data_IF_783986862007
#
_entry.id   IF_783986862007
#
_cell.length_a   1.000
_cell.length_b   1.000
_cell.length_c   1.000
_cell.angle_alpha   90.00
_cell.angle_beta   90.00
_cell.angle_gamma   90.00
#
_symmetry.space_group_name_H-M   'P 1'
#
loop_
_entity.id
_entity.type
_entity.pdbx_description
1 polymer ?
#
# COMPACT_ATOMS: atom_id res chain seq x y z
N UNK A 1 43.39 23.00 -19.09
CA UNK A 1 42.54 21.96 -20.03
C UNK A 1 41.22 21.49 -19.08
N UNK A 2 40.05 21.99 -19.56
CA UNK A 2 39.37 21.20 -18.79
C UNK A 2 38.91 20.05 -19.50
N UNK A 3 38.74 18.79 -18.60
CA UNK A 3 38.59 17.35 -19.25
C UNK A 3 37.14 17.41 -19.32
N UNK A 4 36.43 17.19 -20.76
CA UNK A 4 35.33 17.44 -21.35
C UNK A 4 34.46 16.45 -20.41
N UNK A 5 33.93 16.35 -19.63
CA UNK A 5 33.02 15.44 -18.89
C UNK A 5 32.44 15.30 -19.92
N UNK A 6 32.48 13.53 -19.84
CA UNK A 6 31.51 12.81 -20.85
C UNK A 6 30.35 13.10 -20.82
N UNK A 7 29.22 13.30 -21.85
CA UNK A 7 28.10 13.51 -21.51
C UNK A 7 27.14 12.79 -20.93
N UNK A 8 27.91 10.77 -20.84
CA UNK A 8 27.70 9.94 -20.44
C UNK A 8 27.52 10.11 -18.71
N UNK A 9 29.26 10.64 -18.54
CA UNK A 9 28.81 11.17 -17.01
C UNK A 9 27.59 12.08 -16.43
N UNK A 10 27.42 13.04 -17.23
CA UNK A 10 26.24 14.01 -16.75
C UNK A 10 25.05 13.60 -16.71
N UNK A 11 24.64 12.52 -17.91
CA UNK A 11 23.13 11.56 -17.75
C UNK A 11 23.02 10.62 -16.57
N UNK A 12 23.89 9.79 -16.26
CA UNK A 12 24.04 9.01 -15.00
C UNK A 12 24.38 9.96 -13.73
N UNK A 13 24.86 10.86 -13.55
CA UNK A 13 24.16 11.65 -12.75
C UNK A 13 22.96 12.28 -12.69
N UNK A 14 22.28 12.85 -13.45
CA UNK A 14 20.66 13.36 -13.23
C UNK A 14 19.91 12.04 -13.22
N UNK A 15 20.11 11.17 -14.07
CA UNK A 15 19.10 9.55 -13.25
C UNK A 15 19.37 9.36 -11.97
N UNK A 16 20.46 9.24 -11.22
CA UNK A 16 21.16 9.16 -9.64
C UNK A 16 20.15 10.00 -9.33
N UNK A 17 20.16 11.67 -9.49
CA UNK A 17 19.66 12.38 -8.57
C UNK A 17 17.78 12.19 -8.59
N UNK A 18 17.46 12.16 -9.78
CA UNK A 18 16.17 11.66 -9.95
C UNK A 18 15.33 10.68 -9.13
N UNK A 19 16.27 9.75 -9.11
CA UNK A 19 16.16 8.15 -8.30
C UNK A 19 15.99 7.78 -7.24
N UNK A 20 16.94 9.38 -6.41
CA UNK A 20 16.94 9.32 -5.16
C UNK A 20 15.37 10.46 -4.50
N UNK A 21 15.59 11.49 -5.60
CA UNK A 21 14.75 12.65 -5.34
C UNK A 21 13.39 11.60 -5.20
N UNK A 22 12.47 10.75 -6.50
CA UNK A 22 11.63 10.14 -6.39
C UNK A 22 11.49 8.81 -5.38
N UNK A 23 12.73 8.92 -4.88
CA UNK A 23 12.81 7.72 -3.62
C UNK A 23 12.09 7.92 -2.06
N UNK A 24 12.82 9.43 -1.71
CA UNK A 24 12.16 10.48 -0.74
C UNK A 24 11.03 11.06 -1.06
N UNK A 25 10.29 11.07 -2.11
CA UNK A 25 9.26 11.39 -2.44
C UNK A 25 8.15 9.97 -2.16
N UNK A 26 8.65 8.99 -2.62
CA UNK A 26 7.60 8.16 -1.98
C UNK A 26 8.01 7.56 -0.79
N UNK A 27 8.37 7.63 -0.02
CA UNK A 27 8.89 7.67 1.56
C UNK A 27 8.19 8.62 2.04
N UNK A 28 8.41 9.46 1.64
CA UNK A 28 7.56 10.67 2.36
C UNK A 28 5.98 10.71 2.31
N UNK A 29 5.88 10.21 1.14
CA UNK A 29 4.02 9.82 0.78
C UNK A 29 3.71 8.54 1.52
N UNK A 30 4.32 7.52 1.47
CA UNK A 30 3.75 6.87 2.28
C UNK A 30 3.97 6.81 4.27
N UNK A 31 4.77 7.58 4.68
CA UNK A 31 5.24 8.22 6.06
C UNK A 31 3.55 8.86 6.59
N UNK A 32 3.78 9.72 5.42
CA UNK A 32 2.35 10.46 5.44
C UNK A 32 0.82 10.02 5.46
N UNK A 33 0.88 8.82 4.50
CA UNK A 33 -0.41 8.11 4.32
C UNK A 33 -0.70 7.31 6.30
N UNK A 34 0.33 6.81 6.83
CA UNK A 34 0.79 6.10 7.60
C UNK A 34 0.39 7.17 8.93
N UNK A 35 1.14 8.17 8.78
CA UNK A 35 0.38 9.07 10.41
C UNK A 35 -1.13 9.18 10.49
N UNK A 36 -1.91 9.47 8.88
CA UNK A 36 -2.74 9.89 9.00
C UNK A 36 -3.78 8.48 9.58
N UNK A 37 -3.59 7.57 9.08
CA UNK A 37 -4.27 5.90 9.39
C UNK A 37 -4.04 5.74 10.62
N UNK A 38 -3.20 6.31 11.46
CA UNK A 38 -3.08 6.43 12.95
C UNK A 38 -3.57 7.25 13.72
N UNK A 39 -3.51 8.46 12.91
CA UNK A 39 -4.33 9.48 13.47
C UNK A 39 -6.10 8.88 13.34
N UNK A 40 -6.35 8.18 12.13
CA UNK A 40 -7.75 8.02 12.33
C UNK A 40 -8.17 7.55 13.54
N UNK A 41 -7.47 6.22 13.30
CA UNK A 41 -7.53 4.71 14.55
C UNK A 41 -7.77 5.85 15.96
N UNK A 42 -6.66 6.39 16.12
CA UNK A 42 -6.62 7.23 17.69
C UNK A 42 -7.72 7.80 17.64
N UNK A 43 -8.31 8.84 17.06
CA UNK A 43 -9.81 9.53 16.72
C UNK A 43 -11.00 8.65 17.26
N UNK A 44 -10.54 7.37 16.47
CA UNK A 44 -11.21 6.01 17.24
C UNK A 44 -11.69 5.65 18.45
N UNK A 45 -10.53 5.25 19.06
CA UNK A 45 -10.23 5.05 20.07
C UNK A 45 -10.88 6.25 21.21
N UNK A 46 -10.06 7.26 20.99
CA UNK A 46 -10.73 8.56 22.02
C UNK A 46 -12.19 8.78 21.91
N UNK A 47 -12.91 8.80 20.64
CA UNK A 47 -14.24 8.66 20.36
C UNK A 47 -14.97 7.67 20.97
N UNK A 48 -14.50 5.90 20.90
CA UNK A 48 -15.34 5.26 21.82
C UNK A 48 -14.86 5.58 23.32
N UNK A 49 -13.85 5.99 23.61
CA UNK A 49 -13.22 6.70 25.04
C UNK A 49 -14.58 7.20 25.91
N UNK A 50 -14.96 8.69 24.83
CA UNK A 50 -15.96 9.36 25.29
C UNK A 50 -16.93 8.58 24.98
N UNK A 51 -17.38 8.21 23.95
CA UNK A 51 -18.99 7.03 24.18
C UNK A 51 -19.09 6.70 25.59
N UNK A 52 -18.37 5.77 25.82
CA UNK A 52 -17.99 4.93 26.76
C UNK A 52 -18.31 5.83 28.22
N UNK A 53 -17.79 6.83 28.70
CA UNK A 53 -18.02 7.84 29.68
C UNK A 53 -19.18 8.47 29.43
N UNK A 54 -19.65 8.92 28.56
CA UNK A 54 -20.66 9.31 28.02
C UNK A 54 -21.80 8.99 28.88
N UNK A 55 -22.08 7.38 28.32
CA UNK A 55 -22.71 6.11 28.55
C UNK A 55 -23.17 5.90 29.74
N UNK A 56 -21.80 5.42 30.31
CA UNK A 56 -21.74 5.05 31.85
C UNK A 56 -22.03 6.57 32.77
N UNK A 57 -21.92 7.48 32.95
CA UNK A 57 -22.02 8.77 33.66
C UNK A 57 -23.27 9.05 33.69
N UNK A 58 -24.21 9.01 32.25
CA UNK A 58 -25.57 9.17 32.17
C UNK A 58 -26.51 7.94 32.93
N UNK A 59 -25.57 7.14 32.54
CA UNK A 59 -26.65 5.45 33.27
C UNK A 59 -26.71 5.96 34.87
N UNK A 60 -25.44 6.21 35.49
CA UNK A 60 -25.31 6.96 36.71
C UNK A 60 -26.63 7.81 37.54
N UNK A 61 -26.61 8.38 36.28
CA UNK A 61 -27.21 9.72 36.96
C UNK A 61 -28.78 9.00 36.78
N UNK A 62 -29.35 8.43 35.83
CA UNK A 62 -30.22 7.64 35.51
C UNK A 62 -30.58 6.96 36.79
N UNK A 63 -30.20 6.24 37.42
CA UNK A 63 -30.10 5.37 38.92
C UNK A 63 -30.36 6.30 40.20
N UNK A 64 -29.47 7.45 39.67
CA UNK A 64 -29.51 8.09 41.31
C UNK A 64 -30.65 9.02 41.25
N UNK A 65 -31.05 9.55 40.36
CA UNK A 65 -32.31 9.92 39.97
C UNK A 65 -33.91 9.40 40.29
N UNK A 66 -33.70 7.85 40.00
CA UNK A 66 -34.96 6.81 40.49
C UNK A 66 -34.45 6.86 42.03
N UNK A 67 -33.83 7.30 42.37
CA UNK A 67 -33.65 7.00 44.27
C UNK A 67 -34.25 8.05 44.73
N UNK A 68 -34.36 8.86 44.06
CA UNK A 68 -35.10 10.77 44.36
C UNK A 68 -36.51 10.27 43.48
N UNK A 69 -37.24 9.33 43.13
CA UNK A 69 -38.16 9.46 42.10
C UNK A 69 -39.52 9.70 43.51
N UNK A 70 -39.12 9.65 44.89
CA UNK A 70 -40.28 10.42 45.20
C UNK A 70 -41.18 11.14 45.81
N UNK A 71 -39.92 12.50 45.49
CA UNK A 71 -39.54 13.97 45.76
C UNK A 71 -40.32 14.49 44.44
N UNK A 72 -40.22 14.24 43.43
CA UNK A 72 -40.05 14.70 42.43
C UNK A 72 -42.01 14.52 41.31
N UNK A 73 -42.65 15.51 40.74
CA UNK A 73 -44.37 15.40 40.24
C UNK A 73 -43.46 14.53 38.93
N UNK A 74 -44.70 13.41 38.81
CA UNK A 74 -44.35 12.80 37.35
C UNK A 74 -43.52 13.68 35.96
N UNK A 75 -44.32 15.02 35.79
CA UNK A 75 -43.83 15.77 34.91
C UNK A 75 -42.33 16.49 34.85
N UNK A 76 -41.79 16.82 36.41
CA UNK A 76 -40.52 17.22 36.63
C UNK A 76 -39.59 16.16 36.50
N UNK A 77 -39.94 15.05 36.84
CA UNK A 77 -39.24 14.00 36.87
C UNK A 77 -38.53 13.48 35.72
N UNK A 78 -39.75 13.68 34.48
CA UNK A 78 -39.48 13.65 32.68
C UNK A 78 -38.46 14.63 32.52
N UNK A 79 -38.84 15.89 32.77
CA UNK A 79 -37.79 17.02 32.08
C UNK A 79 -36.20 16.60 32.98
N UNK A 80 -36.37 16.36 34.10
CA UNK A 80 -35.07 16.44 34.79
C UNK A 80 -33.92 15.02 34.12
N UNK A 81 -35.09 14.03 33.71
CA UNK A 81 -34.42 12.39 33.27
C UNK A 81 -34.34 12.58 32.13
N UNK A 82 -34.70 13.55 30.99
CA UNK A 82 -34.81 13.37 30.13
C UNK A 82 -33.53 13.65 28.81
N UNK A 83 -32.60 14.40 29.69
CA UNK A 83 -30.78 15.00 29.09
C UNK A 83 -30.46 13.57 29.19
N UNK A 84 -30.14 13.10 30.80
CA UNK A 84 -29.66 11.99 30.55
C UNK A 84 -29.88 10.78 30.20
N UNK A 85 -31.72 10.48 29.58
CA UNK A 85 -31.83 9.43 28.90
C UNK A 85 -31.44 9.32 27.46
N UNK A 86 -31.18 11.02 26.97
CA UNK A 86 -30.96 11.29 25.20
C UNK A 86 -29.81 10.73 25.53
N UNK A 87 -28.93 11.29 26.61
CA UNK A 87 -27.00 10.74 26.22
C UNK A 87 -27.24 9.75 26.34
N UNK A 88 -27.57 8.85 27.35
CA UNK A 88 -27.43 7.55 27.59
C UNK A 88 -27.68 6.39 26.19
N UNK A 89 -29.22 7.24 25.54
CA UNK A 89 -29.21 6.78 24.08
C UNK A 89 -28.24 7.70 23.02
N UNK A 90 -27.76 8.32 23.00
CA UNK A 90 -26.84 8.76 21.60
C UNK A 90 -25.83 7.67 21.65
N UNK A 91 -25.14 7.90 22.97
CA UNK A 91 -23.77 7.10 23.34
C UNK A 91 -23.65 5.65 22.84
N UNK A 92 -25.00 4.94 23.50
CA UNK A 92 -24.97 3.40 23.37
C UNK A 92 -25.21 3.31 21.66
N UNK A 93 -25.83 4.16 21.16
CA UNK A 93 -26.11 3.80 19.76
C UNK A 93 -24.48 4.22 19.14
N UNK A 94 -24.00 5.66 19.23
CA UNK A 94 -22.65 5.97 18.60
C UNK A 94 -21.79 4.36 19.19
N UNK A 95 -21.67 3.70 20.57
CA UNK A 95 -20.91 2.94 20.72
C UNK A 95 -21.11 1.12 19.65
N UNK A 96 -22.54 1.05 19.76
CA UNK A 96 -23.36 -0.02 18.70
C UNK A 96 -22.76 0.39 17.20
N UNK A 97 -22.85 1.44 16.73
CA UNK A 97 -22.44 2.07 15.16
C UNK A 97 -20.45 1.60 15.00
N UNK A 98 -20.16 2.39 16.12
CA UNK A 98 -18.48 2.19 16.48
C UNK A 98 -17.51 0.55 16.34
N UNK A 99 -18.53 -0.43 17.02
CA UNK A 99 -18.42 -1.80 17.40
C UNK A 99 -18.91 -2.37 15.87
N UNK A 100 -18.25 -3.40 15.35
CA UNK A 100 -19.01 -4.12 14.04
C UNK A 100 -19.97 -5.54 14.62
N UNK A 101 -20.87 -5.18 13.99
CA UNK A 101 -22.17 -6.16 14.65
C UNK A 101 -21.51 -7.61 14.08
N UNK A 102 -21.03 -7.90 12.86
CA UNK A 102 -20.50 -9.20 12.27
C UNK A 102 -19.57 -9.85 13.38
N UNK A 103 -18.22 -9.04 13.71
CA UNK A 103 -17.41 -9.21 14.88
C UNK A 103 -18.22 -9.45 16.09
N UNK A 104 -19.43 -9.19 16.50
CA UNK A 104 -20.37 -9.75 17.83
C UNK A 104 -20.32 -11.02 17.69
N UNK A 105 -20.81 -11.59 16.42
CA UNK A 105 -21.36 -12.70 15.95
C UNK A 105 -20.38 -13.86 15.60
N UNK A 106 -19.18 -13.57 14.65
CA UNK A 106 -18.55 -14.45 14.73
C UNK A 106 -17.86 -14.69 15.95
N UNK A 107 -17.14 -13.53 16.50
CA UNK A 107 -15.65 -13.67 17.82
C UNK A 107 -16.96 -13.50 18.96
N UNK A 108 -17.46 -14.43 19.77
CA UNK A 108 -18.52 -14.37 20.60
C UNK A 108 -17.40 -14.46 21.87
N UNK A 109 -16.17 -14.74 22.18
CA UNK A 109 -15.15 -14.32 23.21
C UNK A 109 -14.46 -13.28 22.80
N UNK A 110 -14.84 -12.51 21.85
CA UNK A 110 -14.20 -11.14 21.81
C UNK A 110 -14.49 -10.05 22.70
N UNK A 111 -13.51 -9.12 22.94
CA UNK A 111 -13.82 -7.82 23.74
C UNK A 111 -14.76 -7.24 23.44
N UNK A 112 -15.10 -6.94 22.24
CA UNK A 112 -16.05 -6.72 21.41
C UNK A 112 -17.72 -7.19 21.84
N UNK A 113 -17.54 -8.80 21.59
CA UNK A 113 -18.92 -9.23 21.91
C UNK A 113 -19.14 -8.79 23.72
N UNK A 114 -17.91 -9.30 24.38
CA UNK A 114 -18.27 -9.37 25.96
C UNK A 114 -18.72 -7.82 26.81
N UNK A 115 -18.15 -6.64 25.77
CA UNK A 115 -18.50 -5.38 26.00
C UNK A 115 -20.19 -5.04 25.45
N UNK A 116 -20.54 -5.68 24.54
CA UNK A 116 -22.01 -5.78 23.74
C UNK A 116 -22.60 -6.00 24.77
N UNK A 117 -22.43 -7.38 25.13
CA UNK A 117 -23.72 -8.16 26.26
C UNK A 117 -23.32 -7.51 27.23
N UNK A 118 -22.28 -7.53 27.72
CA UNK A 118 -22.83 -6.45 29.09
C UNK A 118 -23.09 -5.12 29.19
N UNK A 119 -23.27 -4.35 27.84
CA UNK A 119 -24.40 -3.46 27.90
C UNK A 119 -25.61 -3.66 27.70
N UNK A 120 -26.15 -4.91 26.71
CA UNK A 120 -27.25 -5.73 26.90
C UNK A 120 -28.08 -6.03 28.18
N UNK A 121 -27.00 -6.67 28.94
CA UNK A 121 -27.70 -7.37 30.19
C UNK A 121 -27.54 -5.62 31.33
N UNK A 122 -27.26 -4.57 30.71
CA UNK A 122 -27.39 -3.39 31.68
C UNK A 122 -29.20 -2.68 31.01
N UNK A 123 -29.06 -3.04 30.01
CA UNK A 123 -30.40 -2.63 29.31
C UNK A 123 -31.52 -3.40 29.91
N UNK A 124 -31.41 -4.59 30.10
CA UNK A 124 -32.45 -5.53 30.67
C UNK A 124 -32.55 -5.17 32.25
N UNK A 125 -31.57 -5.11 32.68
CA UNK A 125 -31.74 -4.67 34.08
C UNK A 125 -32.60 -3.73 34.52
N UNK A 126 -32.20 -2.76 33.60
CA UNK A 126 -32.76 -0.95 33.93
C UNK A 126 -34.11 -1.23 33.24
N UNK A 127 -34.97 -2.03 32.58
CA UNK A 127 -35.78 -1.98 32.12
C UNK A 127 -36.84 -2.92 33.30
N UNK A 128 -35.79 -3.93 34.02
CA UNK A 128 -36.57 -4.48 34.89
C UNK A 128 -36.47 -3.86 36.61
N UNK A 129 -36.17 -2.89 36.37
CA UNK A 129 -36.18 -2.03 37.51
C UNK A 129 -35.27 -2.36 38.66
N UNK A 130 -33.62 -3.51 38.01
CA UNK A 130 -32.81 -3.86 38.84
C UNK A 130 -31.61 -2.72 39.12
N UNK A 131 -31.69 -1.76 39.61
CA UNK A 131 -31.22 -0.83 39.70
C UNK A 131 -29.43 -1.36 40.33
N UNK A 132 -29.99 -2.27 41.17
CA UNK A 132 -27.73 -2.75 41.75
C UNK A 132 -27.18 -3.48 40.80
N UNK A 133 -27.92 -4.12 39.69
CA UNK A 133 -27.06 -4.77 38.72
C UNK A 133 -26.82 -3.96 37.64
N UNK A 134 -27.75 -2.34 37.54
CA UNK A 134 -27.24 -1.75 36.28
C UNK A 134 -25.88 -0.92 36.95
N UNK A 135 -25.73 -0.43 38.46
CA UNK A 135 -24.67 0.02 38.88
C UNK A 135 -23.25 -0.58 38.82
N UNK A 136 -23.61 -1.95 39.39
CA UNK A 136 -22.70 -2.97 39.01
C UNK A 136 -21.92 -3.07 37.50
N UNK A 137 -22.78 -3.04 36.72
CA UNK A 137 -22.96 -3.12 35.08
C UNK A 137 -22.59 -2.07 34.78
N UNK A 138 -22.10 -0.74 34.98
CA UNK A 138 -21.17 0.36 34.97
C UNK A 138 -19.88 0.28 35.05
N UNK A 139 -19.22 -0.24 36.41
CA UNK A 139 -18.26 -0.62 36.41
C UNK A 139 -17.59 -1.80 35.42
N UNK A 140 -18.53 -2.48 35.05
CA UNK A 140 -18.12 -3.77 33.91
C UNK A 140 -17.59 -3.21 32.59
N UNK A 141 -18.39 -2.39 32.30
CA UNK A 141 -18.68 -1.38 30.99
C UNK A 141 -16.95 -1.14 30.76
N UNK A 142 -16.75 -0.37 31.48
CA UNK A 142 -15.25 -0.11 31.75
C UNK A 142 -14.12 -0.84 31.47
N UNK A 143 -14.45 -2.36 32.65
CA UNK A 143 -13.59 -3.26 32.54
C UNK A 143 -13.32 -4.04 31.14
N UNK A 144 -14.67 -4.36 30.89
CA UNK A 144 -14.13 -4.83 29.18
C UNK A 144 -14.11 -3.99 27.87
N UNK A 145 -14.02 -2.80 28.41
CA UNK A 145 -13.62 -1.88 27.57
C UNK A 145 -12.00 -1.66 27.62
N UNK A 146 -11.58 -2.23 28.80
CA UNK A 146 -9.78 -1.49 28.85
C UNK A 146 -8.90 -2.82 28.12
N UNK A 147 -9.23 -4.15 27.78
CA UNK A 147 -8.87 -4.96 26.78
C UNK A 147 -8.92 -4.45 25.47
N UNK A 148 -10.30 -4.48 24.88
CA UNK A 148 -10.44 -3.30 23.51
C UNK A 148 -9.56 -2.83 23.50
N UNK A 149 -9.57 -1.47 24.06
CA UNK A 149 -8.99 -0.13 24.05
C UNK A 149 -7.68 0.05 23.78
N UNK A 150 -7.09 -1.64 24.53
CA UNK A 150 -5.40 -1.57 24.42
C UNK A 150 -5.29 -2.07 23.63
N UNK A 151 -5.69 -3.43 22.80
CA UNK A 151 -5.34 -3.84 21.67
C UNK A 151 -5.50 -3.06 20.56
N UNK A 152 -6.52 -1.85 20.49
CA UNK A 152 -5.96 -0.75 19.50
C UNK A 152 -5.10 0.29 19.45
N UNK A 153 -4.71 0.28 20.89
CA UNK A 153 -3.62 1.27 21.00
C UNK A 153 -2.50 0.55 20.78
N UNK A 154 -2.56 -0.68 20.73
CA UNK A 154 -0.84 -1.92 20.36
C UNK A 154 -0.79 -1.49 19.33
N UNK A 155 -1.98 -1.78 18.70
CA UNK A 155 -1.78 -1.86 17.12
C UNK A 155 -1.67 -0.54 16.32
N UNK A 156 -2.02 0.62 16.89
CA UNK A 156 -1.84 1.95 17.02
C UNK A 156 -0.18 2.34 16.75
N UNK A 157 0.68 2.37 18.27
CA UNK A 157 1.83 2.01 18.44
C UNK A 157 2.76 1.33 17.49
N UNK A 158 2.24 0.01 17.09
CA UNK A 158 3.05 -0.61 16.56
C UNK A 158 3.24 -0.71 14.63
N UNK A 159 1.94 0.45 13.97
CA UNK A 159 2.10 0.88 12.79
C UNK A 159 1.31 -0.44 11.74
N UNK A 160 1.13 -0.39 10.89
CA UNK A 160 0.36 -1.71 9.91
C UNK A 160 1.25 -2.46 9.71
N UNK A 161 1.67 -3.50 9.55
CA UNK A 161 2.19 -4.08 9.02
C UNK A 161 2.46 -3.91 7.51
N UNK A 162 1.54 -3.41 6.68
CA UNK A 162 1.88 -3.83 5.25
C UNK A 162 2.64 -1.91 4.94
N UNK A 163 2.47 -0.93 5.87
CA UNK A 163 3.53 0.12 5.48
C UNK A 163 4.71 -0.59 6.03
N UNK A 164 4.87 -0.97 6.76
CA UNK A 164 6.27 -1.69 6.83
C UNK A 164 6.98 -2.38 5.97
N UNK A 165 6.09 -3.87 5.31
CA UNK A 165 6.67 -4.35 4.65
C UNK A 165 6.68 -3.20 3.19
N UNK A 166 5.65 -2.70 2.79
CA UNK A 166 5.83 -1.88 1.54
C UNK A 166 7.47 -0.80 1.79
N UNK A 167 7.32 -0.16 2.72
CA UNK A 167 8.96 0.35 3.30
C UNK A 167 10.29 -0.09 2.79
N UNK A 168 10.34 -1.26 3.34
CA UNK A 168 11.08 -2.57 3.26
C UNK A 168 11.43 -3.38 2.09
N UNK A 169 10.56 -3.32 1.03
CA UNK A 169 10.48 -3.19 -0.10
C UNK A 169 11.13 -2.42 -1.51
N UNK A 170 10.34 -1.42 -0.98
CA UNK A 170 11.14 0.19 -1.47
C UNK A 170 12.99 0.56 -1.27
N UNK A 171 12.76 -0.14 0.17
CA UNK A 171 14.52 0.23 0.21
C UNK A 171 15.56 -0.83 -0.40
N UNK A 172 14.86 -2.28 -0.61
CA UNK A 172 15.40 -3.08 -1.18
C UNK A 172 15.61 -2.80 -2.99
N UNK A 173 14.54 -2.36 -3.31
CA UNK A 173 14.34 -1.58 -5.00
C UNK A 173 15.40 -0.83 -5.07
N UNK A 174 15.30 0.09 -4.55
CA UNK A 174 16.66 1.20 -4.62
C UNK A 174 18.05 0.77 -3.94
N UNK A 175 18.25 0.16 -3.06
CA UNK A 175 19.30 -0.81 -3.08
C UNK A 175 20.34 -1.66 -4.68
N UNK A 176 18.98 -2.09 -4.73
CA UNK A 176 19.48 -3.19 -6.68
C UNK A 176 19.87 -2.09 -7.43
N UNK A 177 18.69 -1.24 -7.48
CA UNK A 177 18.86 -0.10 -8.58
C UNK A 177 20.03 0.90 -8.59
N UNK A 178 20.77 1.26 -7.44
CA UNK A 178 21.60 1.88 -7.09
C UNK A 178 23.10 0.75 -7.08
N UNK A 179 22.89 -0.77 -6.91
CA UNK A 179 23.89 -1.62 -7.10
C UNK A 179 24.39 -1.66 -9.07
N UNK A 180 23.05 -2.00 -9.78
CA UNK A 180 22.85 -2.06 -10.89
C UNK A 180 23.82 -0.89 -11.73
N UNK A 181 23.45 0.75 -11.23
CA UNK A 181 23.91 1.65 -11.75
C UNK A 181 25.59 1.41 -11.50
N UNK A 182 25.86 1.05 -9.95
CA UNK A 182 27.42 1.30 -10.01
C UNK A 182 28.11 -0.02 -11.03
N UNK A 183 27.16 -0.60 -11.07
CA UNK A 183 27.84 -2.20 -11.80
C UNK A 183 28.11 -1.69 -13.38
N UNK A 184 26.69 -1.35 -13.79
CA UNK A 184 27.07 -0.99 -14.85
C UNK A 184 27.93 0.36 -15.21
N UNK A 185 28.28 1.35 -14.00
CA UNK A 185 29.02 2.37 -14.10
C UNK A 185 30.35 1.35 -14.24
N UNK A 186 30.98 0.45 -13.67
CA UNK A 186 32.02 -0.04 -13.46
C UNK A 186 32.42 -0.74 -15.30
N UNK A 187 31.47 -1.43 -15.61
CA UNK A 187 31.62 -2.18 -16.77
C UNK A 187 31.73 -0.92 -17.53
N UNK A 188 31.35 0.07 -17.95
CA UNK A 188 31.53 1.03 -18.87
C UNK A 188 32.97 1.14 -18.95
N UNK A 189 33.64 1.83 -17.44
CA UNK A 189 34.48 2.34 -17.33
C UNK A 189 35.85 1.27 -17.33
N UNK A 190 35.79 -0.21 -17.26
CA UNK A 190 36.87 -1.02 -16.73
C UNK A 190 36.44 -2.06 -17.73
N UNK A 191 35.31 -2.41 -18.75
CA UNK A 191 35.42 -3.28 -19.19
C UNK A 191 36.47 -3.69 -20.73
N UNK A 192 36.27 -4.84 -20.83
CA UNK A 192 37.35 -5.18 -21.95
C UNK A 192 36.65 -4.25 -23.59
N UNK A 193 37.23 -3.85 -23.89
CA UNK A 193 36.96 -2.85 -25.22
C UNK A 193 36.76 -4.20 -26.66
N UNK A 194 35.75 -4.45 -26.71
CA UNK A 194 35.36 -5.15 -27.79
C UNK A 194 36.18 -5.03 -28.87
N UNK A 195 36.84 -5.59 -29.09
CA UNK A 195 37.64 -5.90 -30.39
C UNK A 195 37.10 -6.45 -31.56
N UNK A 196 37.06 -5.19 -32.06
CA UNK A 196 36.27 -4.83 -33.51
C UNK A 196 36.74 -5.58 -34.30
N UNK A 197 37.23 -6.72 -34.51
CA UNK A 197 38.22 -7.50 -35.56
C UNK A 197 37.82 -7.10 -37.02
N UNK A 198 38.28 -5.63 -37.12
CA UNK A 198 38.36 -5.63 -38.76
C UNK A 198 39.34 -5.88 -39.39
N UNK A 199 38.49 -7.32 -39.83
CA UNK A 199 39.47 -7.99 -40.89
C UNK A 199 40.33 -7.13 -42.15
N UNK A 200 41.77 -6.74 -42.23
CA UNK A 200 41.89 -6.00 -42.85
C UNK A 200 41.86 -6.86 -44.41
N UNK A 201 41.33 -5.44 -45.24
CA UNK A 201 41.30 -5.93 -47.12
C UNK A 201 42.27 -6.89 -47.68
N UNK A 202 41.73 -8.02 -48.17
CA UNK A 202 42.77 -8.88 -48.57
C UNK A 202 43.50 -8.45 -49.50
N UNK A 203 44.81 -8.18 -49.85
CA UNK A 203 45.92 -7.71 -50.43
C UNK A 203 45.56 -8.30 -51.97
N UNK A 204 46.20 -7.81 -52.82
CA UNK A 204 45.73 -8.04 -54.25
C UNK A 204 46.97 -9.36 -54.54
N UNK A 205 46.24 -10.78 -55.48
CA UNK A 205 47.13 -11.82 -55.68
C UNK A 205 47.84 -11.48 -56.42
N UNK A 206 49.18 -12.32 -56.57
CA UNK A 206 50.50 -12.01 -57.45
C UNK A 206 50.02 -12.28 -58.83
N UNK A 207 50.95 -12.00 -59.98
CA UNK A 207 50.70 -11.74 -61.02
C UNK A 207 52.19 -13.65 -61.69
N UNK A 208 51.07 -14.53 -62.01
CA UNK A 208 52.03 -15.64 -62.61
C UNK A 208 51.90 -15.49 -64.31
N UNK A 209 53.34 -16.09 -64.76
CA UNK A 209 53.78 -15.04 -66.15
C UNK A 209 53.00 -16.17 -66.82
N UNK A 210 52.69 -16.07 -67.84
CA UNK A 210 52.20 -17.11 -69.32
C UNK A 210 53.22 -17.74 -69.93
N UNK A 211 52.95 -18.93 -69.66
CA UNK A 211 53.93 -19.90 -70.56
C UNK A 211 53.18 -20.72 -71.59
N UNK A 212 52.86 -20.39 -73.02
CA UNK A 212 52.69 -21.16 -74.48
C UNK A 212 52.28 -22.01 -74.35
N UNK A 213 51.26 -22.64 -74.76
CA UNK A 213 50.92 -23.80 -75.26
C UNK A 213 51.37 -24.68 -76.78
N UNK A 214 51.33 -25.85 -77.12
CA UNK A 214 50.16 -26.22 -78.20
C UNK A 214 49.54 -27.86 -77.95
N UNK A 215 48.37 -28.44 -78.35
CA UNK A 215 48.09 -29.20 -79.19
C UNK A 215 46.77 -29.82 -78.86
N UNK A 216 45.76 -29.46 -79.87
CA UNK A 216 44.14 -30.17 -80.71
C UNK A 216 43.17 -31.18 -79.51
N UNK A 217 42.29 -30.41 -79.98
CA UNK A 217 40.68 -31.13 -80.28
C UNK A 217 40.20 -32.63 -80.32
N UNK A 218 39.02 -32.59 -80.66
CA UNK A 218 38.31 -32.32 -80.22
C UNK A 218 36.83 -32.75 -80.12
N UNK A 219 35.46 -32.09 -79.49
CA UNK A 219 34.48 -32.78 -79.79
C UNK A 219 33.37 -31.62 -79.21
N UNK A 220 32.50 -31.41 -80.15
CA UNK A 220 30.77 -30.86 -80.07
C UNK A 220 30.00 -31.30 -79.23
N UNK A 221 29.17 -30.33 -78.66
CA UNK A 221 28.12 -30.33 -79.23
C UNK A 221 27.06 -28.72 -78.30
N UNK A 222 26.85 -27.77 -79.79
CA UNK A 222 26.04 -26.38 -79.44
C UNK A 222 24.58 -26.91 -79.29
N UNK A 223 23.50 -26.18 -79.10
CA UNK A 223 23.30 -24.87 -78.27
C UNK A 223 22.16 -24.77 -77.48
N UNK A 224 21.30 -23.45 -77.17
CA UNK A 224 19.79 -23.16 -77.18
C UNK A 224 20.32 -21.73 -75.82
N UNK A 225 20.21 -20.37 -76.48
CA UNK A 225 19.08 -19.79 -76.53
C UNK A 225 18.96 -18.88 -75.48
N UNK A 226 19.36 -17.53 -75.35
CA UNK A 226 18.82 -16.56 -75.50
C UNK A 226 17.08 -15.89 -74.92
N UNK A 227 16.44 -15.16 -74.71
CA UNK A 227 16.68 -14.17 -73.59
C UNK A 227 15.57 -13.13 -73.60
N UNK A 228 15.47 -12.17 -72.59
CA UNK A 228 14.13 -11.55 -72.42
C UNK A 228 13.96 -11.75 -71.04
N UNK A 229 13.17 -10.67 -70.26
CA UNK A 229 12.63 -9.04 -70.58
C UNK A 229 12.00 -8.94 -69.13
N UNK A 230 12.75 -7.43 -68.28
CA UNK A 230 11.71 -6.98 -68.45
C UNK A 230 11.20 -6.40 -66.98
N UNK A 231 10.74 -4.98 -66.20
CA UNK A 231 9.87 -4.75 -65.90
C UNK A 231 8.61 -5.69 -64.71
N UNK A 232 7.90 -5.13 -63.78
CA UNK A 232 7.40 -3.57 -63.77
C UNK A 232 6.57 -4.01 -62.37
N UNK A 233 6.35 -2.33 -61.25
CA UNK A 233 5.14 -2.03 -60.74
C UNK A 233 5.14 -2.79 -59.23
N UNK A 234 5.03 -1.76 -58.78
CA UNK A 234 3.85 -1.54 -57.61
C UNK A 234 3.20 -2.72 -56.71
N UNK A 235 2.58 -1.69 -55.39
CA UNK A 235 1.66 -2.46 -54.84
C UNK A 235 1.84 -2.83 -53.18
N UNK A 236 0.66 -1.38 -53.12
CA UNK A 236 1.03 -1.08 -51.04
C UNK A 236 -0.18 -1.69 -50.50
N UNK A 237 -0.35 -1.47 -49.57
CA UNK A 237 -1.18 -1.80 -48.81
C UNK A 237 -1.43 -2.39 -47.22
N UNK A 238 -1.26 -1.83 -46.25
CA UNK A 238 -2.09 -2.92 -45.42
C UNK A 238 -2.02 -1.81 -43.95
N UNK A 239 -2.86 -1.40 -43.07
CA UNK A 239 -3.97 -1.93 -42.30
C UNK A 239 -2.90 -1.52 -40.77
N UNK A 240 -2.96 -0.64 -39.65
CA UNK A 240 -3.93 -0.62 -38.22
C UNK A 240 -4.06 0.55 -38.04
#
# INVERSE_FOLDING_TARGET
MISVISPIVIAIGAVLAALIAGFFSFVNLVSAKESKVSEFRLSWIDGLREEIARFTASVHELVRMHGHKGDLTAKEWLDVTSEPYRHARESLTAIQLRLNPKHVEEEPNSSEAKLMSQIQLMRDAFLKADYDQVVNGVDQVRVLAAPLLKKEWERVKVGELTFRRVRLAAMLLLVIGLSLLAFAGYRLTFGPELETQVQPPSAPLPVVPQQISPTQSPDSTTPEAEPDEESVADGPAAQS
#
